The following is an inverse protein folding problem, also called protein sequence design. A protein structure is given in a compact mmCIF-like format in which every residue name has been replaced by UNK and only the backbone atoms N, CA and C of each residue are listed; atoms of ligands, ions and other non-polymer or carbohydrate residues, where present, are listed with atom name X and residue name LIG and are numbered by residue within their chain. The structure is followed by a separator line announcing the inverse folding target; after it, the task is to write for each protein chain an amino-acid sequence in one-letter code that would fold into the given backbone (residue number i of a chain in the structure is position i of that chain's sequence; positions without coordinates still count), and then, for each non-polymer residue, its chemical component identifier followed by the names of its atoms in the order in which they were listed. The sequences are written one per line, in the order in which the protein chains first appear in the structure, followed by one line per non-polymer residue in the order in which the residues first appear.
data_IF_126138844945
#
_entry.id   IF_126138844945
#
_cell.length_a   1.000
_cell.length_b   1.000
_cell.length_c   1.000
_cell.angle_alpha   90.00
_cell.angle_beta   90.00
_cell.angle_gamma   90.00
#
_symmetry.space_group_name_H-M   'P 1'
#
loop_
_entity.id
_entity.type
_entity.pdbx_description
1 polymer ?
#
# COMPACT_ATOMS: atom_id res chain seq x y z
N UNK A 1 -13.56 17.41 -42.68
CA UNK A 1 -13.36 17.10 -41.44
C UNK A 1 -14.18 17.26 -40.46
N UNK A 2 -14.38 15.98 -39.53
CA UNK A 2 -15.12 15.64 -38.62
C UNK A 2 -14.75 16.14 -37.16
N UNK A 3 -15.50 17.45 -37.05
CA UNK A 3 -15.51 18.19 -35.94
C UNK A 3 -15.84 17.46 -34.78
N UNK A 4 -15.03 16.79 -33.47
CA UNK A 4 -14.97 16.47 -32.22
C UNK A 4 -15.65 17.54 -31.61
N UNK A 5 -16.61 17.24 -31.32
CA UNK A 5 -17.84 18.09 -30.21
C UNK A 5 -17.18 16.99 -29.29
N UNK A 6 -16.28 17.93 -28.55
CA UNK A 6 -15.85 17.32 -26.70
C UNK A 6 -17.54 17.96 -26.48
N UNK A 7 -17.91 16.46 -25.94
CA UNK A 7 -19.14 16.72 -25.02
C UNK A 7 -18.85 16.87 -23.49
N UNK A 8 -18.76 18.50 -23.31
CA UNK A 8 -18.06 18.76 -22.46
C UNK A 8 -19.57 18.80 -21.43
N UNK A 9 -19.48 17.60 -20.38
CA UNK A 9 -20.79 16.86 -19.67
C UNK A 9 -20.57 17.68 -18.57
N UNK A 10 -20.52 19.43 -18.00
CA UNK A 10 -20.30 19.84 -17.06
C UNK A 10 -21.94 19.80 -16.25
N UNK A 11 -23.17 19.80 -16.84
CA UNK A 11 -24.06 20.19 -16.16
C UNK A 11 -24.57 19.68 -15.35
N UNK A 12 -23.81 18.21 -15.20
CA UNK A 12 -24.11 16.75 -13.89
C UNK A 12 -23.41 15.87 -13.99
N UNK A 13 -22.16 16.31 -13.01
CA UNK A 13 -20.80 15.79 -12.82
C UNK A 13 -21.56 14.63 -10.99
N UNK A 14 -22.04 13.33 -12.12
CA UNK A 14 -22.65 12.47 -10.89
C UNK A 14 -21.64 11.24 -10.73
N UNK A 15 -20.21 11.79 -10.98
CA UNK A 15 -19.16 10.55 -10.87
C UNK A 15 -18.30 11.11 -9.80
N UNK A 16 -18.44 12.41 -9.53
CA UNK A 16 -17.06 13.08 -9.04
C UNK A 16 -18.21 12.95 -7.12
N UNK A 17 -17.05 12.46 -6.56
CA UNK A 17 -17.74 12.66 -5.04
C UNK A 17 -17.21 13.53 -3.74
N UNK A 18 -17.85 15.01 -4.16
CA UNK A 18 -17.10 16.07 -3.47
C UNK A 18 -17.32 16.01 -2.25
N UNK A 19 -18.37 15.33 -1.35
CA UNK A 19 -18.69 15.29 -0.29
C UNK A 19 -17.88 13.80 0.67
N UNK A 20 -16.28 14.27 0.24
CA UNK A 20 -15.46 12.80 0.83
C UNK A 20 -15.31 13.62 2.08
N UNK A 21 -14.92 12.33 3.17
CA UNK A 21 -14.91 12.66 4.54
C UNK A 21 -13.25 12.23 4.71
N UNK A 22 -12.76 12.53 6.29
CA UNK A 22 -11.42 12.03 6.36
C UNK A 22 -11.83 10.26 7.03
N UNK A 23 -11.74 9.27 5.85
CA UNK A 23 -11.68 8.23 6.44
C UNK A 23 -10.92 7.25 5.04
N UNK A 24 -9.89 6.54 5.89
CA UNK A 24 -9.34 5.61 5.16
C UNK A 24 -9.71 4.47 5.62
N UNK A 25 -9.68 3.89 4.07
CA UNK A 25 -9.97 2.17 3.84
C UNK A 25 -8.52 1.22 3.77
N UNK A 26 -8.73 0.31 4.91
CA UNK A 26 -7.82 -0.72 4.52
C UNK A 26 -8.35 -1.84 4.05
N UNK A 27 -7.83 -2.45 2.76
CA UNK A 27 -8.09 -3.47 1.78
C UNK A 27 -7.03 -4.27 1.82
N UNK A 28 -7.68 -5.31 2.65
CA UNK A 28 -6.37 -6.41 2.70
C UNK A 28 -6.92 -7.94 3.47
N UNK A 29 -6.91 -9.10 2.49
CA UNK A 29 -6.88 -10.38 2.78
C UNK A 29 -6.07 -10.87 4.32
N UNK A 30 -5.04 -9.95 4.79
CA UNK A 30 -4.09 -10.36 5.46
C UNK A 30 -4.73 -9.71 6.98
N UNK A 31 -4.80 -10.13 8.24
CA UNK A 31 -5.63 -9.59 9.20
C UNK A 31 -3.56 -8.96 9.93
N UNK A 32 -2.83 -9.51 9.56
CA UNK A 32 -1.63 -8.70 10.57
C UNK A 32 -0.97 -7.83 9.38
N UNK A 33 -1.37 -7.74 8.37
CA UNK A 33 -0.53 -6.06 7.75
C UNK A 33 -2.10 -5.20 8.18
N UNK A 34 -3.09 -5.71 7.60
CA UNK A 34 -4.33 -4.82 8.48
C UNK A 34 -3.87 -3.82 9.75
N UNK A 35 -4.02 -5.11 10.45
CA UNK A 35 -3.41 -4.75 11.86
C UNK A 35 -2.24 -3.88 12.36
N UNK A 36 -1.21 -4.16 11.29
CA UNK A 36 -0.21 -2.97 11.31
C UNK A 36 -0.02 -1.69 10.66
N UNK A 37 -1.27 -1.82 9.49
CA UNK A 37 -1.48 -0.86 9.10
C UNK A 37 -2.06 0.30 9.86
N UNK A 38 -3.26 -0.11 10.29
CA UNK A 38 -4.83 0.71 10.86
C UNK A 38 -3.71 1.02 12.63
N UNK A 39 -2.76 0.41 13.05
CA UNK A 39 -2.41 0.57 14.41
C UNK A 39 -0.96 2.05 14.02
N UNK A 40 -0.49 1.58 12.95
CA UNK A 40 0.03 2.88 12.68
C UNK A 40 -0.50 4.08 11.90
N UNK A 41 -1.41 4.16 11.92
CA UNK A 41 -2.31 5.24 10.92
C UNK A 41 -2.93 6.22 12.86
N UNK A 42 -3.45 4.98 13.38
CA UNK A 42 -4.35 5.16 14.93
C UNK A 42 -3.28 5.89 15.23
N UNK A 43 -1.54 5.26 15.96
CA UNK A 43 -0.76 5.74 16.48
C UNK A 43 -0.14 7.54 16.23
N UNK A 44 -0.75 8.40 15.02
CA UNK A 44 0.02 9.13 14.73
C UNK A 44 -0.77 10.03 14.61
N UNK A 45 -0.67 11.00 15.84
CA UNK A 45 -0.82 12.15 16.26
C UNK A 45 -1.52 13.42 15.46
N UNK A 46 -1.11 13.10 14.33
CA UNK A 46 -1.63 13.96 13.07
C UNK A 46 -2.39 13.40 12.32
N UNK A 47 -2.93 12.24 12.48
CA UNK A 47 -3.84 11.53 12.03
C UNK A 47 -5.58 11.35 12.99
N UNK A 48 -5.19 11.77 13.87
CA UNK A 48 -6.40 11.41 15.02
C UNK A 48 -7.84 11.44 14.88
N UNK A 49 -7.91 12.47 13.60
CA UNK A 49 -9.53 13.12 13.26
C UNK A 49 -9.89 11.61 12.02
N UNK A 50 -9.09 11.34 11.50
CA UNK A 50 -9.23 10.24 10.23
C UNK A 50 -9.87 8.87 10.61
N UNK A 51 -10.91 8.57 10.45
CA UNK A 51 -11.93 7.62 10.44
C UNK A 51 -10.90 5.95 9.95
N UNK A 52 -10.51 5.41 10.00
CA UNK A 52 -9.70 3.92 10.09
C UNK A 52 -11.32 3.10 9.58
N UNK A 53 -11.30 2.45 8.49
CA UNK A 53 -12.58 1.23 8.21
C UNK A 53 -11.38 0.34 7.40
N UNK A 54 -11.62 -0.95 8.18
CA UNK A 54 -11.27 -2.23 7.90
C UNK A 54 -12.13 -3.46 7.59
N UNK A 55 -12.51 -3.41 6.39
CA UNK A 55 -13.34 -4.49 6.17
C UNK A 55 -12.97 -5.90 6.19
N UNK A 56 -13.22 -6.80 7.63
CA UNK A 56 -12.92 -7.82 7.38
C UNK A 56 -13.84 -8.81 8.04
N UNK A 57 -13.16 -10.29 8.34
CA UNK A 57 -14.44 -11.17 8.85
C UNK A 57 -13.25 -12.05 9.36
N UNK A 58 -14.10 -13.39 10.17
CA UNK A 58 -13.46 -14.88 10.43
C UNK A 58 -12.79 -15.16 9.57
N UNK A 59 -13.43 -15.09 7.92
CA UNK A 59 -12.64 -15.93 6.67
C UNK A 59 -12.04 -14.99 5.79
N UNK A 60 -11.23 -15.61 4.79
CA UNK A 60 -10.95 -14.79 3.56
C UNK A 60 -12.36 -14.74 2.85
N UNK A 61 -13.10 -15.92 2.78
CA UNK A 61 -14.20 -15.44 1.95
C UNK A 61 -15.09 -14.94 2.40
N UNK A 62 -15.75 -14.55 3.78
CA UNK A 62 -16.16 -13.39 4.44
C UNK A 62 -15.61 -12.38 4.31
N UNK A 63 -14.35 -11.83 4.92
CA UNK A 63 -14.01 -10.66 4.47
C UNK A 63 -13.69 -10.15 2.94
N UNK A 64 -13.78 -10.84 1.99
CA UNK A 64 -14.56 -10.52 0.42
C UNK A 64 -15.46 -9.87 0.46
N UNK A 65 -16.46 -10.64 0.34
CA UNK A 65 -17.70 -10.56 0.76
C UNK A 65 -18.45 -9.43 1.45
N UNK A 66 -17.59 -8.96 2.76
CA UNK A 66 -17.30 -7.81 3.44
C UNK A 66 -17.14 -6.50 2.67
N UNK A 67 -16.34 -6.84 2.25
CA UNK A 67 -15.52 -5.29 1.42
C UNK A 67 -16.08 -5.01 -0.11
N UNK A 68 -16.75 -6.30 -0.57
CA UNK A 68 -17.48 -6.28 -1.96
C UNK A 68 -18.92 -4.94 -1.18
N UNK A 69 -19.49 -5.77 -0.04
CA UNK A 69 -20.39 -4.78 0.03
C UNK A 69 -19.98 -3.22 0.77
N UNK A 70 -18.92 -2.84 1.19
CA UNK A 70 -18.25 -1.83 1.64
C UNK A 70 -17.96 -1.36 0.41
N UNK A 71 -18.08 -1.36 -1.10
CA UNK A 71 -17.47 -1.34 -1.98
C UNK A 71 -18.03 0.64 -2.41
N UNK A 72 -19.05 0.58 -2.26
CA UNK A 72 -19.55 1.90 -2.61
C UNK A 72 -19.41 2.89 -2.09
N UNK A 73 -19.26 2.41 -0.40
CA UNK A 73 -19.34 3.15 0.89
C UNK A 73 -17.62 4.11 0.62
N UNK A 74 -17.12 3.51 -0.45
CA UNK A 74 -15.34 4.02 -0.57
C UNK A 74 -15.44 5.59 -1.64
N UNK A 75 -16.55 5.57 -1.65
CA UNK A 75 -16.49 6.77 -2.69
C UNK A 75 -16.48 7.91 -1.27
N UNK A 76 -16.68 7.56 -0.34
CA UNK A 76 -16.83 8.90 0.87
C UNK A 76 -15.16 9.06 1.38
N UNK A 77 -14.94 8.31 0.73
CA UNK A 77 -12.85 7.90 1.84
C UNK A 77 -12.00 9.00 0.90
N UNK A 78 -11.49 9.60 1.46
CA UNK A 78 -10.48 10.31 1.25
C UNK A 78 -8.73 9.60 0.76
N UNK A 79 -8.66 8.22 1.27
CA UNK A 79 -7.47 7.59 1.00
C UNK A 79 -8.12 6.17 1.37
N UNK A 80 -7.74 5.04 -0.01
CA UNK A 80 -7.77 3.37 0.03
C UNK A 80 -6.72 3.40 -0.09
N UNK A 81 -6.10 2.41 1.06
CA UNK A 81 -4.97 1.44 0.77
C UNK A 81 -5.12 0.09 0.47
N UNK A 82 -4.52 -0.39 -0.98
CA UNK A 82 -4.82 -1.71 -1.06
C UNK A 82 -3.81 -2.86 -0.58
N UNK A 83 -4.09 -4.03 -0.48
CA UNK A 83 -2.90 -4.68 -0.42
C UNK A 83 -2.89 -5.40 -2.41
N UNK A 84 -1.88 -5.09 -3.01
CA UNK A 84 -1.97 -5.67 -4.15
C UNK A 84 -1.33 -7.15 -4.21
N UNK A 85 -0.53 -7.79 -2.99
CA UNK A 85 0.40 -8.61 -2.84
C UNK A 85 0.20 -10.01 -3.91
N UNK A 86 0.84 -10.65 -4.39
CA UNK A 86 0.47 -11.85 -5.44
C UNK A 86 -0.59 -12.48 -5.43
N UNK A 87 -0.05 -13.39 -3.29
CA UNK A 87 -1.33 -14.20 -3.20
C UNK A 87 -2.41 -13.99 -2.90
N UNK A 88 -2.82 -13.29 -2.37
CA UNK A 88 -4.05 -12.61 -2.47
C UNK A 88 -4.66 -11.98 -3.46
N UNK A 89 -4.25 -11.45 -4.49
CA UNK A 89 -4.99 -10.40 -5.47
C UNK A 89 -5.71 -11.43 -6.48
N UNK A 90 -5.34 -12.15 -6.37
CA UNK A 90 -7.03 -13.61 -7.55
C UNK A 90 -7.70 -13.07 -6.84
N UNK A 91 -8.04 -13.72 -5.36
CA UNK A 91 -9.47 -12.94 -4.83
C UNK A 91 -10.00 -11.59 -4.56
N UNK A 92 -8.96 -10.92 -4.63
CA UNK A 92 -9.06 -9.08 -4.19
C UNK A 92 -9.51 -8.74 -5.53
N UNK A 93 -9.27 -9.54 -6.84
CA UNK A 93 -9.20 -8.90 -8.13
C UNK A 93 -10.79 -8.29 -8.51
N UNK A 94 -12.14 -8.64 -8.58
CA UNK A 94 -13.27 -8.47 -8.25
C UNK A 94 -14.19 -7.33 -7.95
N UNK A 95 -13.25 -7.08 -6.07
CA UNK A 95 -13.53 -6.32 -5.11
C UNK A 95 -12.67 -4.73 -5.71
N UNK A 96 -11.17 -5.10 -5.84
CA UNK A 96 -10.32 -3.90 -6.02
C UNK A 96 -11.15 -3.21 -7.19
N UNK A 97 -11.52 -4.16 -7.99
CA UNK A 97 -11.82 -3.55 -9.89
C UNK A 97 -13.28 -2.78 -9.76
N UNK A 98 -14.17 -3.06 -9.01
CA UNK A 98 -15.44 -2.48 -8.18
C UNK A 98 -15.44 -1.10 -7.80
N UNK A 99 -14.58 -1.21 -6.83
CA UNK A 99 -14.22 -0.08 -6.00
C UNK A 99 -13.23 0.54 -6.61
N UNK A 100 -12.09 0.38 -7.65
CA UNK A 100 -11.33 1.50 -8.44
C UNK A 100 -12.37 2.25 -9.41
N UNK A 101 -13.66 1.22 -10.02
CA UNK A 101 -15.31 1.96 -10.84
C UNK A 101 -15.83 2.89 -9.89
N UNK A 102 -15.79 2.93 -8.72
CA UNK A 102 -16.81 3.98 -8.01
C UNK A 102 -15.85 5.37 -8.28
N UNK A 103 -14.57 4.86 -7.96
CA UNK A 103 -13.56 6.36 -7.32
C UNK A 103 -12.75 6.66 -8.55
N UNK A 104 -12.76 6.23 -9.72
CA UNK A 104 -12.14 6.50 -10.63
C UNK A 104 -11.92 8.20 -11.60
N UNK A 105 -12.89 8.21 -11.33
CA UNK A 105 -12.53 10.00 -11.22
C UNK A 105 -11.84 10.84 -10.47
N UNK A 106 -12.07 10.24 -9.12
CA UNK A 106 -11.85 11.30 -8.28
C UNK A 106 -9.95 10.81 -7.73
N UNK A 107 -9.67 10.23 -8.47
CA UNK A 107 -8.09 9.45 -7.97
C UNK A 107 -7.42 10.51 -8.21
N UNK A 108 -6.61 10.61 -7.26
CA UNK A 108 -4.91 11.74 -7.41
C UNK A 108 -5.47 13.17 -7.97
N UNK A 109 -6.84 13.62 -7.29
CA UNK A 109 -7.47 14.19 -6.83
C UNK A 109 -8.38 14.68 -5.10
N UNK A 110 -9.43 13.82 -4.95
CA UNK A 110 -10.28 14.15 -3.97
C UNK A 110 -10.06 12.77 -3.47
N UNK A 111 -9.45 11.95 -4.08
CA UNK A 111 -9.13 10.55 -3.65
C UNK A 111 -8.02 10.09 -3.94
N UNK A 112 -6.96 9.51 -2.92
CA UNK A 112 -6.06 8.82 -3.15
C UNK A 112 -5.85 7.38 -3.27
N UNK A 113 -4.63 6.52 -3.84
CA UNK A 113 -5.40 5.54 -3.56
C UNK A 113 -3.35 5.24 -3.22
N UNK A 114 -2.88 4.13 -2.23
CA UNK A 114 -1.96 3.48 -1.66
C UNK A 114 -1.97 2.18 -1.67
N UNK A 115 -0.85 1.68 -2.46
CA UNK A 115 -0.64 -0.04 -2.73
C UNK A 115 0.55 -0.01 -1.79
N UNK A 116 0.38 -1.70 -1.12
CA UNK A 116 1.16 -2.00 -0.74
C UNK A 116 1.36 -4.09 -1.05
N UNK A 117 2.49 -3.99 -1.44
CA UNK A 117 2.88 -5.15 -2.50
C UNK A 117 3.94 -6.04 -2.17
N UNK A 118 4.02 -6.93 -2.65
CA UNK A 118 5.30 -8.11 -2.38
C UNK A 118 6.27 -7.53 -3.50
N UNK A 119 6.23 -6.90 -4.53
CA UNK A 119 6.93 -6.75 -5.36
C UNK A 119 6.83 -7.60 -6.73
N UNK A 120 7.85 -7.60 -7.70
CA UNK A 120 8.21 -8.48 -8.97
C UNK A 120 9.07 -9.61 -8.11
N UNK A 121 8.65 -11.12 -8.28
CA UNK A 121 9.54 -12.35 -8.21
C UNK A 121 10.54 -12.08 -8.39
N UNK A 122 10.77 -11.91 -9.67
CA UNK A 122 12.59 -12.00 -10.42
C UNK A 122 13.26 -10.37 -9.98
N UNK A 123 12.84 -9.51 -8.62
CA UNK A 123 13.32 -8.88 -8.25
C UNK A 123 15.22 -9.08 -7.84
N UNK A 124 15.87 -10.28 -7.64
CA UNK A 124 16.99 -10.17 -7.03
C UNK A 124 17.43 -11.38 -8.14
N UNK A 125 16.64 -11.87 -9.17
CA UNK A 125 17.34 -12.53 -10.31
C UNK A 125 17.90 -12.08 -11.53
N UNK A 126 18.57 -12.90 -11.95
CA UNK A 126 19.13 -12.21 -13.44
C UNK A 126 19.50 -10.95 -13.37
N UNK A 127 20.07 -10.42 -12.75
CA UNK A 127 21.01 -8.84 -12.74
C UNK A 127 19.60 -7.68 -13.34
N UNK A 128 18.52 -8.21 -13.35
CA UNK A 128 17.53 -7.13 -13.59
C UNK A 128 17.53 -5.98 -12.41
N UNK A 129 17.70 -6.13 -11.42
CA UNK A 129 17.49 -5.46 -10.38
C UNK A 129 16.24 -4.54 -10.15
N UNK A 130 16.37 -3.23 -9.76
CA UNK A 130 15.23 -2.36 -9.73
C UNK A 130 14.64 -2.24 -11.18
N UNK A 131 14.79 -2.54 -11.73
CA UNK A 131 14.18 -2.07 -13.74
C UNK A 131 13.10 -3.10 -13.61
N UNK A 132 13.08 -4.43 -12.94
CA UNK A 132 11.80 -5.08 -13.24
C UNK A 132 10.98 -4.57 -12.41
N UNK A 133 10.70 -3.48 -11.18
CA UNK A 133 10.05 -2.66 -10.80
C UNK A 133 8.71 -2.11 -11.85
N UNK A 134 9.91 -1.22 -12.98
CA UNK A 134 9.00 -0.72 -13.81
C UNK A 134 7.94 -1.42 -14.73
N UNK A 135 7.85 -2.75 -14.91
CA UNK A 135 6.90 -3.42 -15.67
C UNK A 135 5.85 -3.58 -14.62
N UNK A 136 6.61 -3.86 -13.56
CA UNK A 136 5.21 -4.37 -12.19
C UNK A 136 4.83 -3.45 -12.23
N UNK A 137 5.21 -1.92 -11.84
CA UNK A 137 4.67 -0.74 -11.61
C UNK A 137 3.83 -0.17 -12.37
N UNK A 138 4.09 -0.60 -13.55
CA UNK A 138 3.02 -0.25 -15.04
C UNK A 138 1.86 -1.02 -15.41
N UNK A 139 2.08 -1.91 -14.79
CA UNK A 139 0.82 -3.25 -14.67
C UNK A 139 -0.54 -2.40 -13.29
N UNK A 140 0.19 -2.20 -12.36
CA UNK A 140 -0.78 -1.41 -11.39
C UNK A 140 -1.06 -0.14 -11.82
N UNK A 141 -0.55 0.95 -12.47
CA UNK A 141 -0.71 2.09 -12.74
C UNK A 141 -2.31 2.36 -13.15
N UNK A 142 -2.75 1.39 -14.60
CA UNK A 142 -4.00 1.70 -15.04
C UNK A 142 -5.09 0.89 -14.31
N UNK A 143 -4.65 0.06 -13.71
CA UNK A 143 -6.16 -0.36 -12.50
C UNK A 143 -6.01 0.72 -11.21
N UNK A 144 -5.26 0.83 -10.48
CA UNK A 144 -4.95 1.49 -9.35
C UNK A 144 -4.69 2.61 -9.54
N UNK A 145 -4.40 3.47 -10.19
CA UNK A 145 -3.92 5.16 -10.49
C UNK A 145 -2.91 5.57 -8.83
N UNK A 146 -1.97 4.33 -8.53
CA UNK A 146 -1.34 5.03 -7.65
C UNK A 146 -0.66 5.93 -7.16
N UNK A 147 -1.28 7.01 -6.05
CA UNK A 147 -0.75 8.04 -5.26
C UNK A 147 1.39 7.71 -5.46
N UNK A 148 1.34 6.49 -4.79
CA UNK A 148 2.60 5.61 -4.31
C UNK A 148 2.53 4.44 -3.72
N UNK A 149 3.04 3.58 -4.31
CA UNK A 149 3.62 2.02 -4.32
C UNK A 149 4.42 2.05 -3.11
N UNK A 150 4.24 1.04 -2.10
CA UNK A 150 5.03 0.35 -1.05
C UNK A 150 5.55 -0.93 -1.57
N UNK A 151 6.60 -1.07 -1.69
CA UNK A 151 7.13 -2.72 -1.40
C UNK A 151 7.65 -3.04 -0.23
N UNK A 152 7.08 -4.22 0.38
CA UNK A 152 7.23 -4.58 1.78
C UNK A 152 7.98 -5.83 1.48
N UNK A 153 9.07 -5.29 2.25
CA UNK A 153 10.61 -7.33 1.62
C UNK A 153 9.82 -7.98 2.60
N UNK A 154 8.88 -8.19 3.82
CA UNK A 154 8.96 -8.96 4.51
C UNK A 154 7.16 -9.85 3.72
N UNK A 155 6.50 -9.48 2.87
CA UNK A 155 5.96 -10.26 2.11
C UNK A 155 6.67 -10.59 0.72
N UNK A 156 7.84 -10.39 0.10
CA UNK A 156 8.65 -10.96 -1.13
C UNK A 156 9.49 -11.93 -0.83
N UNK A 157 8.03 -13.14 -1.18
CA UNK A 157 8.86 -14.80 -1.28
C UNK A 157 9.56 -14.75 -3.03
N UNK A 158 10.82 -15.34 -2.83
CA UNK A 158 11.49 -15.70 -4.09
C UNK A 158 10.62 -16.85 -4.56
N UNK A 159 11.08 -17.38 -5.92
CA UNK A 159 10.29 -18.42 -6.34
C UNK A 159 11.59 -19.94 -5.81
N UNK A 160 11.76 -19.73 -4.84
CA UNK A 160 12.61 -21.09 -4.21
C UNK A 160 11.90 -20.56 -2.77
N UNK A 161 11.83 -19.27 -2.23
CA UNK A 161 11.17 -20.00 -1.25
C UNK A 161 9.46 -19.64 -0.66
N UNK A 162 8.95 -19.90 -2.05
CA UNK A 162 7.76 -20.07 -2.57
C UNK A 162 7.34 -21.37 -2.39
N UNK A 163 6.51 -21.38 -0.64
CA UNK A 163 5.87 -22.67 -0.99
C UNK A 163 4.53 -23.29 -2.24
N UNK A 164 4.55 -23.88 -2.59
CA UNK A 164 3.69 -24.34 -3.92
C UNK A 164 2.47 -25.16 -2.69
N UNK A 165 1.13 -24.00 -2.71
CA UNK A 165 0.33 -24.49 -1.94
C UNK A 165 -0.36 -25.24 -2.95
N UNK A 166 -1.16 -26.57 -2.74
CA UNK A 166 -2.42 -26.95 -3.36
C UNK A 166 -3.52 -26.12 -3.94
N UNK A 167 -4.00 -26.09 -4.88
CA UNK A 167 -5.51 -25.43 -5.18
C UNK A 167 -6.61 -25.64 -4.30
N UNK A 168 -6.40 -26.37 -3.36
CA UNK A 168 -7.92 -27.17 -2.74
C UNK A 168 -7.31 -26.84 -1.26
N UNK A 169 -6.53 -26.39 -0.60
CA UNK A 169 -6.19 -26.28 0.84
C UNK A 169 -6.64 -24.43 1.32
N UNK A 170 -7.28 -24.70 2.24
CA UNK A 170 -8.31 -23.58 3.14
C UNK A 170 -6.94 -22.21 3.02
N UNK A 171 -6.71 -21.34 1.87
CA UNK A 171 -6.16 -20.52 1.40
C UNK A 171 -5.54 -19.86 2.43
N UNK A 172 -4.57 -19.81 2.88
CA UNK A 172 -3.88 -18.96 4.26
C UNK A 172 -2.83 -18.12 4.03
N UNK A 173 -2.46 -16.85 4.01
CA UNK A 173 -1.63 -15.84 3.68
C UNK A 173 -0.35 -16.63 4.88
N UNK A 174 0.85 -17.00 4.10
CA UNK A 174 2.15 -17.21 4.77
C UNK A 174 2.33 -16.02 6.13
N UNK A 175 2.82 -16.25 7.32
CA UNK A 175 3.29 -15.52 8.12
C UNK A 175 4.69 -15.83 8.48
N UNK A 176 5.32 -16.51 7.84
CA UNK A 176 6.76 -17.20 8.12
C UNK A 176 7.51 -16.36 7.49
N UNK A 177 8.39 -15.56 8.39
CA UNK A 177 9.37 -14.62 7.58
C UNK A 177 10.31 -15.01 6.42
N UNK A 178 10.40 -14.38 4.66
CA UNK A 178 11.13 -14.83 3.97
C UNK A 178 12.56 -15.61 4.88
N UNK A 179 12.86 -16.79 3.96
CA UNK A 179 13.84 -17.58 4.62
C UNK A 179 15.31 -16.67 4.21
N UNK A 180 15.50 -15.33 3.53
CA UNK A 180 16.81 -15.16 3.19
C UNK A 180 16.88 -13.77 4.55
N UNK A 181 15.65 -13.57 5.01
CA UNK A 181 15.52 -12.65 6.28
C UNK A 181 15.78 -13.04 7.54
N UNK A 182 15.98 -14.23 7.60
CA UNK A 182 15.70 -14.93 8.76
C UNK A 182 16.70 -15.12 9.34
N UNK A 183 18.45 -14.86 8.88
CA UNK A 183 19.41 -14.53 9.22
C UNK A 183 19.93 -13.52 10.50
N UNK A 184 18.85 -12.66 10.33
CA UNK A 184 18.78 -11.26 10.45
C UNK A 184 17.91 -10.72 11.79
N UNK A 185 16.99 -12.36 12.59
CA UNK A 185 16.40 -11.92 13.53
C UNK A 185 17.15 -13.37 14.53
N UNK A 186 16.33 -12.93 15.68
CA UNK A 186 16.67 -13.87 16.69
C UNK A 186 16.51 -15.32 16.74
N UNK A 187 17.94 -16.02 16.50
CA UNK A 187 18.41 -17.34 16.32
C UNK A 187 17.68 -18.06 17.37
N UNK A 188 16.42 -19.36 17.32
CA UNK A 188 16.00 -20.33 17.94
C UNK A 188 14.25 -19.69 18.82
N UNK A 189 14.26 -18.49 18.17
CA UNK A 189 12.67 -18.15 18.64
C UNK A 189 11.35 -18.35 17.12
N UNK A 190 10.57 -18.90 16.85
CA UNK A 190 9.71 -18.71 15.99
C UNK A 190 9.13 -17.48 15.51
N UNK A 191 10.02 -17.04 14.51
CA UNK A 191 9.95 -15.48 14.15
C UNK A 191 9.20 -15.21 13.04
N UNK A 192 7.97 -15.23 12.87
CA UNK A 192 6.46 -14.40 12.54
C UNK A 192 7.03 -12.96 11.58
N UNK A 193 6.16 -12.75 10.65
CA UNK A 193 5.92 -11.42 9.96
C UNK A 193 4.83 -10.36 11.22
N UNK A 194 4.03 -10.78 11.71
CA UNK A 194 3.58 -10.05 12.52
C UNK A 194 4.35 -9.81 13.98
N UNK A 195 4.86 -11.15 14.58
CA UNK A 195 6.21 -10.36 15.91
C UNK A 195 6.78 -9.41 14.83
N UNK A 196 7.29 -9.31 14.14
CA UNK A 196 8.63 -8.49 13.88
C UNK A 196 7.51 -7.09 13.61
N UNK A 197 6.48 -6.76 12.80
CA UNK A 197 5.41 -6.05 12.60
C UNK A 197 5.50 -5.33 13.94
N UNK A 198 4.79 -5.79 14.99
CA UNK A 198 4.39 -5.76 16.30
C UNK A 198 5.81 -4.98 16.82
N UNK A 199 7.15 -5.27 17.00
CA UNK A 199 8.27 -5.04 17.19
C UNK A 199 8.78 -3.54 16.71
N UNK A 200 8.38 -3.53 15.38
CA UNK A 200 9.04 -2.50 14.51
C UNK A 200 8.38 -1.37 14.47
N UNK A 201 6.63 -1.33 14.99
CA UNK A 201 5.09 -0.02 15.14
C UNK A 201 5.62 -0.03 16.18
N UNK A 202 5.86 -0.44 17.04
CA UNK A 202 6.27 0.42 18.27
C UNK A 202 5.79 1.48 19.04
N UNK A 203 4.48 1.18 18.59
CA UNK A 203 3.07 2.69 18.43
C UNK A 203 2.87 2.84 20.16
N UNK A 204 2.79 2.30 21.08
CA UNK A 204 3.25 2.31 22.75
C UNK A 204 4.54 2.96 23.31
N UNK A 205 5.52 3.29 22.58
CA UNK A 205 6.97 2.92 22.69
C UNK A 205 6.83 4.93 22.80
N UNK A 206 7.83 5.13 23.78
CA UNK A 206 8.77 6.52 23.18
C UNK A 206 9.57 6.61 22.21
N UNK A 207 9.56 7.95 21.79
CA UNK A 207 9.91 7.99 20.43
C UNK A 207 11.66 7.70 19.99
N UNK A 208 11.89 8.34 21.33
CA UNK A 208 13.11 7.15 20.92
C UNK A 208 13.58 6.11 20.71
N UNK A 209 12.59 5.34 21.13
CA UNK A 209 12.64 3.83 20.88
C UNK A 209 11.89 3.25 19.61
N UNK A 210 10.91 4.38 19.32
CA UNK A 210 10.32 4.22 17.73
C UNK A 210 11.39 4.78 16.94
N UNK A 211 11.96 5.59 16.73
CA UNK A 211 13.08 6.28 15.90
C UNK A 211 14.67 4.98 16.30
N UNK A 212 15.00 4.37 17.03
CA UNK A 212 15.88 3.33 17.45
C UNK A 212 15.80 2.60 16.55
N UNK A 213 14.08 1.98 17.06
CA UNK A 213 13.85 0.50 15.83
C UNK A 213 13.65 0.54 14.36
N UNK A 214 13.07 1.68 13.87
CA UNK A 214 12.92 1.95 12.58
C UNK A 214 14.39 2.35 12.03
N UNK A 215 15.35 3.14 12.67
CA UNK A 215 16.99 3.09 12.33
C UNK A 215 17.29 1.26 11.75
N UNK A 216 17.15 1.04 12.81
CA UNK A 216 17.46 -0.60 13.29
C UNK A 216 16.88 -1.29 11.94
N UNK A 217 15.44 -1.44 11.58
CA UNK A 217 15.05 -1.72 10.45
C UNK A 217 15.41 -1.00 8.87
N UNK A 218 15.77 0.26 8.86
CA UNK A 218 16.15 0.39 7.57
C UNK A 218 17.87 0.39 7.09
N UNK A 219 18.41 0.03 8.47
CA UNK A 219 19.88 -0.88 8.44
C UNK A 219 19.95 -2.39 7.48
N UNK A 220 18.88 -2.88 8.51
CA UNK A 220 18.66 -4.19 7.82
C UNK A 220 18.41 -4.57 6.43
N UNK A 221 17.26 -3.25 5.81
CA UNK A 221 16.44 -3.89 4.22
C UNK A 221 17.73 -2.84 3.58
N UNK A 222 18.53 -1.89 4.23
CA UNK A 222 19.40 -1.83 3.06
C UNK A 222 20.48 -2.36 2.91
N UNK A 223 20.97 -3.02 3.93
CA UNK A 223 21.90 -4.11 4.13
C UNK A 223 21.63 -5.88 3.05
N UNK A 224 20.45 -5.92 3.48
CA UNK A 224 19.88 -7.26 2.65
C UNK A 224 19.96 -7.02 1.17
N UNK A 225 19.06 -5.84 1.13
CA UNK A 225 19.16 -4.97 -0.67
C UNK A 225 20.22 -4.92 -1.35
N UNK A 226 21.34 -4.64 -0.68
CA UNK A 226 22.78 -3.69 -1.43
C UNK A 226 23.25 -5.60 -1.45
N UNK A 227 23.51 -5.80 -0.33
CA UNK A 227 23.81 -7.27 -0.45
C UNK A 227 23.54 -8.19 -2.12
N UNK A 228 21.92 -7.99 -2.24
CA UNK A 228 21.43 -8.75 -3.72
C UNK A 228 21.57 -8.05 -4.84
N UNK A 229 21.73 -6.55 -4.66
CA UNK A 229 21.53 -5.34 -5.98
C UNK A 229 23.58 -4.56 -5.92
N UNK A 230 24.01 -5.61 -5.88
CA UNK A 230 25.72 -5.29 -5.51
C UNK A 230 26.04 -3.46 -6.74
N UNK A 231 26.18 -2.27 -6.51
CA UNK A 231 26.46 -1.76 -7.39
C UNK A 231 25.55 -0.46 -7.94
N UNK A 232 23.98 -0.79 -7.23
CA UNK A 232 22.98 0.01 -7.26
C UNK A 232 22.78 1.24 -5.42
N UNK A 233 23.69 1.05 -4.73
CA UNK A 233 23.96 1.35 -3.47
C UNK A 233 22.84 2.95 -3.24
N UNK A 234 23.15 3.88 -4.46
CA UNK A 234 22.60 5.49 -5.19
C UNK A 234 21.23 4.84 -5.06
N UNK A 235 20.57 4.11 -5.49
CA UNK A 235 19.15 3.93 -5.97
C UNK A 235 18.74 3.06 -4.81
N UNK A 236 19.43 2.29 -3.85
CA UNK A 236 18.90 2.19 -2.50
C UNK A 236 18.57 2.80 -2.03
N UNK A 237 19.40 3.75 -1.13
CA UNK A 237 19.51 4.79 -0.87
C UNK A 237 18.42 5.93 -0.79
N UNK A 238 18.08 6.25 -2.54
CA UNK A 238 16.65 6.86 -2.88
C UNK A 238 15.59 6.03 -2.51
N UNK A 239 15.66 4.78 -2.78
CA UNK A 239 13.96 4.36 -1.56
C UNK A 239 14.04 4.23 -0.86
N UNK A 240 15.09 4.07 0.23
CA UNK A 240 14.35 4.43 1.98
C UNK A 240 14.34 5.54 2.35
N UNK A 241 14.57 6.72 0.96
CA UNK A 241 14.11 8.37 1.78
C UNK A 241 13.09 8.47 1.75
N UNK A 242 12.50 9.36 2.34
CA UNK A 242 11.03 9.36 2.57
C UNK A 242 10.67 10.45 0.73
N UNK A 243 11.41 10.46 0.21
CA UNK A 243 11.17 10.79 -0.95
C UNK A 243 11.34 9.58 -2.14
N UNK A 244 11.41 8.39 -1.68
CA UNK A 244 11.15 7.07 -2.23
C UNK A 244 11.99 7.32 -3.78
N UNK A 245 12.15 6.09 -4.63
CA UNK A 245 12.48 5.76 -5.80
C UNK A 245 11.09 6.54 -6.45
N UNK A 246 11.56 6.96 -7.78
CA UNK A 246 10.68 7.66 -8.76
C UNK A 246 11.22 6.64 -9.85
N UNK A 247 10.45 6.07 -10.20
CA UNK A 247 10.75 5.07 -11.75
C UNK A 247 9.62 4.79 -13.00
N UNK A 248 10.15 5.65 -13.68
CA UNK A 248 9.16 6.50 -14.73
C UNK A 248 8.34 7.67 -14.44
N UNK A 249 7.04 7.18 -14.26
CA UNK A 249 5.71 7.99 -13.71
C UNK A 249 5.40 7.81 -11.97
N UNK A 250 5.78 6.48 -11.94
CA UNK A 250 5.44 5.28 -10.19
C UNK A 250 6.62 6.30 -9.38
N UNK A 251 6.01 6.32 -8.39
CA UNK A 251 6.45 6.54 -7.02
C UNK A 251 6.90 5.51 -6.06
N UNK A 252 7.91 4.75 -5.76
CA UNK A 252 8.02 3.27 -4.80
C UNK A 252 8.80 4.34 -3.86
N UNK A 253 7.85 3.39 -2.62
CA UNK A 253 8.86 3.53 -0.94
C UNK A 253 9.25 2.22 -0.88
N UNK A 254 9.74 2.13 0.56
CA UNK A 254 9.54 0.94 1.06
C UNK A 254 8.62 0.88 3.03
N UNK A 255 8.01 -0.34 2.52
CA UNK A 255 7.01 -0.56 3.63
C UNK A 255 8.07 -0.65 4.97
N UNK A 256 7.69 -0.36 6.05
CA UNK A 256 6.50 1.03 6.60
C UNK A 256 7.75 2.34 6.44
N UNK A 257 8.87 2.41 5.72
CA UNK A 257 9.16 3.90 6.57
C UNK A 257 8.84 4.96 5.58
N UNK A 258 8.40 5.89 6.36
CA UNK A 258 7.39 7.04 6.19
C UNK A 258 5.78 6.65 5.79
N UNK A 259 5.89 5.76 6.03
CA UNK A 259 4.19 5.18 5.76
C UNK A 259 3.08 6.64 5.94
N UNK A 260 3.68 6.65 7.37
CA UNK A 260 2.49 7.37 8.15
C UNK A 260 2.59 8.95 7.60
N UNK A 261 4.02 9.60 7.11
CA UNK A 261 4.06 10.96 6.28
C UNK A 261 3.61 10.66 4.92
N UNK A 262 3.57 9.55 4.37
CA UNK A 262 2.89 9.65 2.95
C UNK A 262 1.17 9.59 3.42
N UNK A 263 0.40 8.87 4.45
CA UNK A 263 -0.33 8.66 4.61
C UNK A 263 -1.28 10.59 5.29
N UNK A 264 -0.74 10.52 5.92
CA UNK A 264 -1.06 12.38 6.37
C UNK A 264 -1.14 13.36 5.19
N UNK A 265 -0.05 13.25 4.67
CA UNK A 265 0.32 14.03 3.11
C UNK A 265 -0.91 14.00 2.40
N UNK A 266 -1.43 12.64 1.56
CA UNK A 266 -2.20 12.48 0.82
C UNK A 266 -3.80 12.29 1.07
N UNK A 267 -4.30 12.58 2.68
CA UNK A 267 -5.48 12.83 3.68
C UNK A 267 -5.40 14.36 3.26
N UNK A 268 -4.25 15.21 3.83
CA UNK A 268 -3.94 16.89 3.55
C UNK A 268 -4.50 17.29 2.39
N UNK A 269 -3.66 16.39 1.19
CA UNK A 269 -3.73 17.07 -0.09
C UNK A 269 -5.30 17.23 -0.55
N UNK A 270 -5.96 15.58 0.09
CA UNK A 270 -7.32 15.25 -0.65
C UNK A 270 -8.43 16.40 -0.08
N UNK A 271 -8.07 17.12 1.36
CA UNK A 271 -9.07 18.03 2.04
C UNK A 271 -8.65 19.54 1.36
N UNK A 272 -7.10 19.84 0.98
CA UNK A 272 -6.88 21.00 0.49
C UNK A 272 -7.91 20.88 -0.98
N UNK A 273 -7.21 20.01 -1.97
CA UNK A 273 -8.19 20.23 -2.85
C UNK A 273 -9.94 19.97 -3.24
N UNK A 274 -10.13 19.36 -1.99
CA UNK A 274 -12.17 19.20 -1.67
C UNK A 274 -12.44 21.04 -1.65
N UNK A 275 -11.58 21.95 -0.44
CA UNK A 275 -11.58 23.00 -0.43
C UNK A 275 -11.68 24.10 -1.56
N UNK A 276 -10.62 23.78 -2.54
CA UNK A 276 -10.26 24.43 -3.71
C UNK A 276 -11.68 24.08 -4.85
N UNK A 277 -11.73 22.96 -4.71
CA UNK A 277 -12.97 22.82 -5.57
C UNK A 277 -14.54 23.57 -5.08
N UNK A 278 -14.34 23.67 -4.06
CA UNK A 278 -15.80 24.26 -3.60
C UNK A 278 -15.48 25.78 -3.68
N UNK A 279 -14.63 26.12 -3.80
CA UNK A 279 -14.49 27.96 -3.18
C UNK A 279 -14.90 28.43 -4.66
N UNK A 280 -14.89 27.57 -6.12
CA UNK A 280 -14.88 28.36 -7.29
C UNK A 280 -16.49 28.73 -7.62
N UNK A 281 -17.70 28.90 -6.14
CA UNK A 281 -18.82 29.48 -6.97
C UNK A 281 -18.65 30.19 -5.21
N UNK A 282 -18.50 32.10 -5.96
CA UNK A 282 -19.20 32.89 -5.37
C UNK A 282 -19.49 34.34 -6.71
N UNK A 283 -20.98 34.74 -6.73
CA UNK A 283 -21.12 35.61 -7.42
C UNK A 283 -20.66 36.86 -7.74
#
# INVERSE_FOLDING_TARGET
MIERQELIDDKHDILTHRARRNTIYILTLDPILGTDVAERIGGDSRLKGCEIIQPSAGTIRDTVETMERAAPDTTRARLLIFDVRRAGLPKLRKVHRDIIGFNRKDFNKLCFSVLIGDGPPMLYQNGRGLDVFTIYLGAHRVDYHPAVFFYDPLLHYEPSEAKLGAIDDEFALRDDVPQRLAPYFRKGEETTVGTIRQYFRAVDKPDEVRWKRCRMLRRLYRKEINERLPGREDQVKAWTSRKGLQLATEKMNLYPMYFEDWVYKLMHKAERNADEAGGGGSP
#
